data_IF_330960375437
#
_entry.id   IF_330960375437
#
_cell.length_a   1.000
_cell.length_b   1.000
_cell.length_c   1.000
_cell.angle_alpha   90.00
_cell.angle_beta   90.00
_cell.angle_gamma   90.00
#
_symmetry.space_group_name_H-M   'P 1'
#
loop_
_entity.id
_entity.type
_entity.pdbx_description
1 polymer ?
#
# COMPACT_ATOMS: atom_id res chain seq x y z
N UNK A 1 -15.69 -25.56 62.19
CA UNK A 1 -15.54 -25.42 60.41
C UNK A 1 -15.46 -23.88 59.64
N UNK A 2 -16.24 -23.15 60.23
CA UNK A 2 -16.54 -21.50 59.21
C UNK A 2 -15.28 -21.11 58.72
N UNK A 3 -13.84 -21.14 60.04
CA UNK A 3 -12.66 -20.29 59.60
C UNK A 3 -11.93 -20.90 58.08
N UNK A 4 -12.32 -21.98 58.39
CA UNK A 4 -11.09 -22.89 57.17
C UNK A 4 -12.02 -22.87 55.67
N UNK A 5 -12.83 -22.33 55.66
CA UNK A 5 -13.85 -21.82 54.58
C UNK A 5 -13.42 -20.45 53.77
N UNK A 6 -13.39 -19.36 54.80
CA UNK A 6 -12.78 -18.23 54.65
C UNK A 6 -11.42 -18.00 54.09
N UNK A 7 -10.34 -19.35 54.41
CA UNK A 7 -8.66 -19.17 54.05
C UNK A 7 -9.24 -19.65 52.70
N UNK A 8 -9.83 -20.73 52.48
CA UNK A 8 -9.56 -21.26 50.84
C UNK A 8 -10.50 -20.65 49.80
N UNK A 9 -11.69 -19.78 50.13
CA UNK A 9 -12.18 -18.86 49.54
C UNK A 9 -11.31 -17.26 49.32
N UNK A 10 -10.06 -16.90 50.35
CA UNK A 10 -9.17 -15.86 50.03
C UNK A 10 -8.29 -16.31 49.21
N UNK A 11 -7.81 -17.73 49.18
CA UNK A 11 -6.44 -18.12 48.47
C UNK A 11 -7.33 -18.56 47.11
N UNK A 12 -8.46 -18.87 47.03
CA UNK A 12 -8.95 -18.71 45.62
C UNK A 12 -9.09 -17.09 44.69
N UNK A 13 -9.45 -16.14 45.45
CA UNK A 13 -9.60 -14.82 45.73
C UNK A 13 -8.49 -14.41 45.21
N UNK A 14 -6.77 -14.85 45.72
CA UNK A 14 -5.59 -14.54 45.28
C UNK A 14 -5.59 -14.70 44.37
N UNK A 15 -5.54 -16.13 43.75
CA UNK A 15 -5.37 -16.82 42.70
C UNK A 15 -6.08 -15.79 41.32
N UNK A 16 -6.70 -15.73 41.58
CA UNK A 16 -7.64 -15.41 40.42
C UNK A 16 -6.84 -14.32 39.90
N UNK A 17 -6.31 -12.93 41.13
CA UNK A 17 -6.26 -11.49 41.08
C UNK A 17 -4.99 -12.18 40.44
N UNK A 18 -3.96 -12.94 40.68
CA UNK A 18 -2.48 -13.07 39.83
C UNK A 18 -2.70 -14.15 38.74
N UNK A 19 -4.28 -14.43 38.23
CA UNK A 19 -3.96 -14.66 36.84
C UNK A 19 -4.31 -13.20 35.63
N UNK A 20 -5.28 -12.69 36.45
CA UNK A 20 -6.02 -11.64 35.51
C UNK A 20 -5.07 -10.66 35.50
N UNK A 21 -3.71 -10.38 35.49
CA UNK A 21 -2.68 -10.11 35.20
C UNK A 21 -1.43 -10.16 34.01
N UNK A 22 -1.89 -11.50 33.22
CA UNK A 22 -1.17 -12.33 32.40
C UNK A 22 -1.72 -12.16 31.47
N UNK A 23 -2.86 -11.79 31.27
CA UNK A 23 -3.93 -12.00 29.80
C UNK A 23 -3.04 -10.43 29.18
N UNK A 24 -1.83 -10.04 28.72
CA UNK A 24 -1.57 -9.48 28.06
C UNK A 24 -2.19 -9.51 26.10
N UNK A 25 -3.57 -9.29 26.13
CA UNK A 25 -4.46 -9.39 25.10
C UNK A 25 -3.17 -9.00 24.20
N UNK A 26 -2.78 -9.44 22.64
CA UNK A 26 -2.28 -9.39 21.42
C UNK A 26 -2.80 -8.37 20.95
N UNK A 27 -3.38 -7.24 21.25
CA UNK A 27 -3.87 -6.42 20.10
C UNK A 27 -3.61 -6.36 18.91
N UNK A 28 -4.21 -7.73 18.01
CA UNK A 28 -3.99 -7.58 16.82
C UNK A 28 -4.72 -6.70 16.08
N UNK A 29 -3.26 -5.82 16.40
CA UNK A 29 -3.47 -4.48 15.51
C UNK A 29 -3.03 -5.01 14.28
N UNK A 30 -4.25 -4.81 13.32
CA UNK A 30 -4.59 -5.96 11.96
C UNK A 30 -3.58 -5.20 11.07
N UNK A 31 -2.30 -5.48 10.94
CA UNK A 31 -1.42 -5.00 10.10
C UNK A 31 -1.88 -4.72 8.43
N UNK A 32 -2.80 -4.56 8.20
CA UNK A 32 -3.47 -4.66 7.02
C UNK A 32 -2.83 -3.65 6.37
N UNK A 33 -2.25 -3.76 5.03
CA UNK A 33 -1.52 -2.80 3.96
C UNK A 33 -2.59 -2.01 3.79
N UNK A 34 -2.48 -0.59 3.43
CA UNK A 34 -3.15 0.22 2.89
C UNK A 34 -2.64 0.94 1.49
N UNK A 35 -3.36 0.81 0.58
CA UNK A 35 -2.75 1.75 -0.87
C UNK A 35 -3.65 2.63 -1.46
N UNK A 36 -3.52 3.52 -1.10
CA UNK A 36 -4.69 4.83 -1.63
C UNK A 36 -3.62 5.93 -1.93
N UNK A 37 -4.17 7.04 -2.57
CA UNK A 37 -4.18 8.14 -2.62
C UNK A 37 -4.56 8.89 -1.50
N UNK A 38 -3.26 9.55 -0.91
CA UNK A 38 -4.25 10.45 -0.08
C UNK A 38 -4.44 11.61 0.25
N UNK A 39 -3.75 12.57 -1.01
CA UNK A 39 -3.95 14.14 -0.73
C UNK A 39 -2.65 14.32 -2.16
N UNK A 40 -3.26 15.78 -2.73
CA UNK A 40 -2.14 16.57 -3.26
C UNK A 40 -1.42 17.26 -2.89
N UNK A 41 0.26 17.32 -2.97
CA UNK A 41 1.34 17.71 -2.36
C UNK A 41 1.40 18.63 -3.60
N UNK A 42 3.23 19.37 -3.35
CA UNK A 42 3.87 20.20 -3.78
C UNK A 42 4.96 20.00 -3.79
N UNK A 43 5.35 19.52 -5.05
CA UNK A 43 7.36 18.85 -5.12
C UNK A 43 7.76 19.81 -6.13
N UNK A 44 8.74 20.25 -6.01
CA UNK A 44 9.27 21.07 -6.98
C UNK A 44 8.54 22.34 -7.80
N UNK A 45 7.73 22.51 -7.06
CA UNK A 45 6.40 23.37 -7.69
C UNK A 45 5.78 23.04 -8.83
N UNK A 46 5.60 22.06 -8.56
CA UNK A 46 4.46 20.93 -9.20
C UNK A 46 3.72 21.08 -8.31
N UNK A 47 2.54 20.02 -8.52
CA UNK A 47 1.45 19.51 -7.75
C UNK A 47 1.62 18.19 -8.34
N UNK A 48 1.56 17.62 -7.18
CA UNK A 48 1.52 15.66 -7.49
C UNK A 48 0.92 14.95 -6.35
N UNK A 49 0.47 13.53 -6.49
CA UNK A 49 -0.18 13.06 -5.63
C UNK A 49 0.80 12.39 -4.84
N UNK A 50 0.13 12.82 -3.24
CA UNK A 50 1.23 11.69 -2.44
C UNK A 50 0.15 10.22 -2.29
N UNK A 51 1.18 9.04 -2.50
CA UNK A 51 0.13 7.47 -2.24
C UNK A 51 0.91 6.86 -1.19
N UNK A 52 -0.01 6.69 -0.18
CA UNK A 52 0.38 5.51 1.13
C UNK A 52 0.68 4.38 0.65
N UNK A 53 1.47 3.72 0.68
CA UNK A 53 1.78 2.25 0.93
C UNK A 53 2.43 1.66 2.52
N UNK A 54 1.52 1.44 2.82
CA UNK A 54 1.94 1.92 4.76
C UNK A 54 0.63 0.56 5.57
N UNK A 55 1.41 0.25 6.56
CA UNK A 55 0.55 0.00 7.41
C UNK A 55 -0.68 0.60 7.82
N UNK A 56 -1.72 0.14 8.22
CA UNK A 56 -2.79 1.14 9.23
C UNK A 56 -2.26 1.57 10.25
N UNK A 57 -2.22 2.64 10.41
CA UNK A 57 -2.60 3.55 11.59
C UNK A 57 -3.17 4.34 11.74
N UNK A 58 -3.74 4.52 13.02
CA UNK A 58 -5.24 5.19 13.54
C UNK A 58 -4.75 6.53 13.17
N UNK A 59 -3.35 7.19 13.51
CA UNK A 59 -3.12 8.52 12.79
C UNK A 59 -2.11 8.31 11.98
N UNK A 60 -2.84 8.99 10.30
CA UNK A 60 -2.57 9.17 9.21
C UNK A 60 -1.15 9.82 9.16
N UNK A 61 -0.69 11.30 9.72
CA UNK A 61 0.64 11.48 9.73
C UNK A 61 1.34 10.85 10.12
N UNK A 62 1.14 9.61 10.41
CA UNK A 62 2.41 9.03 10.99
C UNK A 62 2.94 7.56 9.82
N UNK A 63 1.68 7.26 8.95
CA UNK A 63 1.72 6.77 7.65
C UNK A 63 2.72 7.11 6.78
N UNK A 64 3.80 6.31 6.28
CA UNK A 64 4.92 7.02 4.85
C UNK A 64 4.01 7.58 3.40
N UNK A 65 4.71 8.18 3.09
CA UNK A 65 3.88 8.51 1.59
C UNK A 65 5.23 8.61 0.23
N UNK A 66 4.63 8.31 -0.50
CA UNK A 66 5.53 8.38 -1.79
C UNK A 66 4.75 9.40 -3.34
N UNK A 67 5.79 10.18 -3.48
CA UNK A 67 4.96 10.66 -4.48
C UNK A 67 5.33 10.69 -5.70
N UNK A 68 4.11 10.47 -6.39
CA UNK A 68 3.26 10.19 -7.63
C UNK A 68 3.47 10.50 -8.28
N UNK A 69 3.26 10.84 -9.82
CA UNK A 69 3.08 11.78 -10.86
C UNK A 69 2.07 10.65 -11.88
N UNK A 70 1.29 11.09 -12.07
CA UNK A 70 0.97 10.56 -13.86
C UNK A 70 0.73 11.78 -14.89
N UNK A 71 1.26 11.44 -16.12
CA UNK A 71 1.61 12.14 -17.43
C UNK A 71 0.30 11.34 -18.15
N UNK A 72 -0.61 11.73 -18.57
CA UNK A 72 -1.40 11.27 -19.46
C UNK A 72 -1.19 11.69 -20.65
N UNK A 73 -0.40 12.58 -21.26
CA UNK A 73 0.22 12.28 -22.55
C UNK A 73 1.26 11.56 -23.13
N UNK A 74 2.69 11.08 -22.23
CA UNK A 74 3.18 10.23 -21.90
C UNK A 74 2.71 8.67 -21.43
N UNK A 75 0.97 8.56 -21.41
CA UNK A 75 0.52 7.47 -20.69
C UNK A 75 1.40 7.04 -19.59
N UNK A 76 2.07 7.19 -18.51
CA UNK A 76 2.95 7.10 -17.38
C UNK A 76 2.84 7.64 -16.25
N UNK A 77 2.84 6.34 -15.30
CA UNK A 77 3.03 6.54 -13.95
C UNK A 77 4.40 7.00 -13.43
N UNK A 78 4.94 7.72 -12.67
CA UNK A 78 6.46 8.38 -12.24
C UNK A 78 6.13 7.94 -10.72
N UNK A 79 7.47 7.50 -10.17
CA UNK A 79 7.45 7.62 -8.42
C UNK A 79 8.60 8.43 -8.61
N UNK A 80 8.64 9.32 -7.68
CA UNK A 80 9.83 10.32 -7.40
C UNK A 80 10.83 9.40 -6.45
N UNK A 81 12.23 9.81 -6.99
CA UNK A 81 13.55 8.83 -5.85
C UNK A 81 13.79 10.29 -5.20
N UNK A 82 13.80 10.23 -3.78
CA UNK A 82 14.72 10.66 -3.18
C UNK A 82 16.06 10.77 -3.11
N UNK A 83 16.95 9.94 -3.65
CA UNK A 83 17.99 9.74 -3.80
C UNK A 83 18.27 10.42 -4.75
N UNK A 84 18.37 10.18 -6.13
CA UNK A 84 18.48 10.89 -7.41
C UNK A 84 17.57 11.57 -7.67
N UNK A 85 16.82 12.70 -6.57
CA UNK A 85 16.13 13.79 -6.93
C UNK A 85 15.05 13.79 -8.39
N UNK A 86 14.70 12.65 -8.69
CA UNK A 86 14.28 13.21 -9.88
C UNK A 86 12.88 11.88 -10.04
N UNK A 87 12.21 12.40 -10.72
CA UNK A 87 10.91 11.12 -11.13
C UNK A 87 11.63 9.96 -12.09
N UNK A 88 10.94 8.65 -11.42
CA UNK A 88 11.55 7.84 -12.35
C UNK A 88 10.00 6.98 -12.99
N UNK A 89 10.33 6.43 -14.13
CA UNK A 89 9.20 5.62 -14.83
C UNK A 89 8.86 4.63 -14.29
N UNK A 90 7.47 4.21 -13.44
CA UNK A 90 7.66 2.68 -12.76
C UNK A 90 6.22 2.00 -13.34
N UNK A 91 5.79 2.78 -14.39
CA UNK A 91 4.19 1.88 -15.16
C UNK A 91 4.36 2.87 -16.44
N UNK A 92 4.43 2.14 -17.39
CA UNK A 92 4.24 2.60 -18.96
C UNK A 92 2.69 1.59 -19.23
N UNK A 93 1.19 3.16 -19.66
CA UNK A 93 0.45 2.15 -19.72
C UNK A 93 0.04 2.12 -21.66
N UNK A 94 1.37 2.63 -22.27
CA UNK A 94 1.39 2.32 -23.60
C UNK A 94 1.70 0.85 -24.10
N UNK A 95 0.37 0.49 -24.53
CA UNK A 95 0.66 -1.14 -25.35
C UNK A 95 1.19 -1.62 -25.97
N UNK A 96 2.77 -0.87 -26.39
CA UNK A 96 3.56 -1.50 -26.93
C UNK A 96 5.49 -1.33 -26.71
N UNK A 97 4.63 -0.96 -25.08
CA UNK A 97 6.76 -0.79 -24.44
C UNK A 97 5.99 -2.07 -23.83
N UNK A 98 6.69 -3.22 -24.08
CA UNK A 98 6.06 -4.61 -23.76
C UNK A 98 7.80 -4.92 -22.67
N UNK A 99 8.81 -3.66 -22.21
CA UNK A 99 9.87 -3.87 -21.43
C UNK A 99 9.37 -3.98 -19.63
N UNK A 100 9.41 -5.08 -19.38
CA UNK A 100 9.75 -5.04 -17.83
C UNK A 100 9.98 -3.96 -17.16
N UNK A 101 9.28 -3.02 -16.52
CA UNK A 101 10.10 -2.23 -15.39
C UNK A 101 10.88 -2.81 -14.27
N UNK A 102 11.91 -3.00 -13.90
CA UNK A 102 12.38 -3.73 -12.80
C UNK A 102 12.65 -3.07 -11.77
N UNK A 103 12.73 -3.88 -10.70
CA UNK A 103 13.17 -3.25 -8.86
C UNK A 103 12.22 -1.90 -8.80
N UNK A 104 11.01 -1.95 -8.73
CA UNK A 104 10.19 -0.91 -8.13
C UNK A 104 9.74 -1.10 -7.18
N UNK A 105 10.01 -0.59 -5.85
CA UNK A 105 9.77 -0.47 -4.61
C UNK A 105 8.86 0.51 -4.40
N UNK A 106 7.50 0.50 -3.63
CA UNK A 106 6.69 1.19 -2.96
C UNK A 106 6.09 0.58 -1.77
N UNK A 107 6.83 2.03 -0.87
CA UNK A 107 5.99 1.61 0.39
C UNK A 107 6.99 0.30 0.98
N UNK A 108 6.00 -0.15 2.11
CA UNK A 108 5.97 -1.42 3.23
C UNK A 108 6.11 -2.89 2.08
N UNK A 109 5.52 -3.11 1.31
CA UNK A 109 5.86 -3.73 -0.15
C UNK A 109 7.28 -4.01 -1.04
N UNK A 110 7.63 -5.42 -0.57
CA UNK A 110 8.82 -5.91 -1.49
C UNK A 110 9.19 -5.47 -3.04
N UNK A 111 10.51 -5.32 -3.05
CA UNK A 111 10.56 -5.21 -4.96
C UNK A 111 10.14 -5.98 -5.71
N UNK A 112 9.27 -5.04 -6.69
CA UNK A 112 8.64 -6.08 -7.73
C UNK A 112 9.37 -5.56 -9.06
N UNK A 113 9.28 -6.43 -10.45
CA UNK A 113 9.42 -6.19 -11.43
C UNK A 113 7.76 -6.21 -12.23
N UNK A 114 7.39 -5.18 -13.15
CA UNK A 114 6.30 -4.81 -13.53
C UNK A 114 6.07 -5.63 -15.04
N UNK A 115 5.12 -6.20 -15.63
CA UNK A 115 5.46 -6.76 -17.19
C UNK A 115 3.99 -6.46 -17.32
N UNK A 116 3.38 -6.01 -18.18
CA UNK A 116 2.03 -5.81 -19.38
C UNK A 116 1.80 -6.85 -19.99
N UNK A 117 0.80 -7.29 -19.16
CA UNK A 117 0.03 -8.54 -20.10
C UNK A 117 -1.07 -7.87 -20.69
N UNK A 118 -1.41 -6.86 -20.72
CA UNK A 118 -2.43 -6.47 -21.94
C UNK A 118 -2.82 -5.29 -21.38
N UNK A 119 -3.45 -4.10 -22.36
CA UNK A 119 -3.37 -2.66 -22.29
C UNK A 119 -3.84 -2.10 -20.99
N UNK A 120 -4.46 -3.03 -20.37
CA UNK A 120 -5.39 -2.84 -18.68
C UNK A 120 -4.66 -3.28 -17.77
N UNK A 121 -3.60 -4.31 -17.98
CA UNK A 121 -3.35 -5.25 -17.04
C UNK A 121 -1.80 -5.60 -16.80
N UNK A 122 -1.19 -5.43 -15.93
CA UNK A 122 0.06 -5.58 -15.27
C UNK A 122 0.01 -6.78 -14.32
N UNK A 123 0.97 -7.69 -14.77
CA UNK A 123 1.66 -8.65 -13.53
C UNK A 123 2.70 -7.93 -12.43
N UNK A 124 2.60 -8.05 -11.63
CA UNK A 124 4.13 -8.09 -10.91
C UNK A 124 4.60 -9.47 -10.27
N UNK A 125 6.17 -9.55 -10.87
CA UNK A 125 7.08 -10.51 -10.39
C UNK A 125 8.07 -10.52 -9.57
N UNK A 126 8.97 -11.48 -8.96
CA UNK A 126 9.75 -10.82 -7.98
C UNK A 126 11.15 -10.51 -9.17
N UNK A 127 11.90 -9.64 -8.84
CA UNK A 127 13.08 -9.34 -9.04
C UNK A 127 14.24 -9.92 -9.22
N UNK A 128 14.13 -11.17 -7.65
CA UNK A 128 15.03 -12.16 -7.63
C UNK A 128 14.49 -13.56 -7.50
N UNK A 129 13.59 -13.67 -8.62
CA UNK A 129 13.22 -15.53 -8.91
C UNK A 129 11.76 -15.26 -7.91
N UNK A 130 12.00 -16.35 -6.38
CA UNK A 130 11.34 -16.57 -5.62
C UNK A 130 10.77 -15.55 -4.33
N UNK A 131 9.21 -14.79 -3.80
CA UNK A 131 9.52 -14.30 -3.23
C UNK A 131 9.90 -15.25 -1.66
N UNK A 132 10.14 -14.80 -0.76
CA UNK A 132 9.61 -15.37 0.66
C UNK A 132 8.75 -15.60 1.10
N UNK A 133 8.18 -16.58 2.12
CA UNK A 133 7.18 -17.56 2.70
C UNK A 133 6.20 -15.91 3.05
N UNK A 134 6.64 -15.22 4.02
CA UNK A 134 6.25 -13.85 4.82
C UNK A 134 6.66 -12.59 4.70
N UNK A 135 6.40 -12.24 3.65
CA UNK A 135 6.66 -10.75 2.96
C UNK A 135 5.08 -10.40 2.06
N UNK A 136 5.03 -9.05 2.29
CA UNK A 136 4.19 -8.39 1.74
C UNK A 136 4.55 -7.94 0.00
N UNK A 137 3.69 -8.45 -0.98
CA UNK A 137 4.31 -8.11 -2.16
C UNK A 137 2.98 -7.65 -3.24
N UNK A 138 2.83 -6.52 -3.89
CA UNK A 138 2.21 -6.73 -5.03
C UNK A 138 2.26 -7.86 -6.15
N UNK A 139 0.88 -8.30 -6.92
CA UNK A 139 0.48 -9.43 -7.46
C UNK A 139 0.41 -8.85 -9.01
N UNK A 140 -0.52 -7.69 -8.61
CA UNK A 140 -0.93 -6.99 -9.97
C UNK A 140 -1.29 -5.96 -9.77
N UNK A 141 -1.76 -5.06 -11.01
CA UNK A 141 -1.82 -3.46 -11.26
C UNK A 141 -2.98 -3.67 -12.65
N UNK A 142 -4.61 -3.62 -12.31
CA UNK A 142 -5.21 -3.16 -13.24
C UNK A 142 -5.48 -1.56 -13.57
N UNK A 143 -5.76 -1.33 -14.81
CA UNK A 143 -6.31 0.01 -15.40
C UNK A 143 -8.21 0.00 -15.46
N UNK A 144 -8.65 0.63 -13.73
CA UNK A 144 -9.71 1.10 -14.08
C UNK A 144 -10.40 2.10 -14.82
N UNK A 145 -10.04 2.89 -14.94
CA UNK A 145 -9.86 3.91 -15.70
C UNK A 145 -8.76 4.73 -16.61
N UNK A 146 -8.76 5.55 -17.49
CA UNK A 146 -8.08 6.47 -17.78
C UNK A 146 -7.82 7.19 -18.63
N UNK A 147 -8.06 8.67 -18.60
CA UNK A 147 -8.82 9.55 -19.17
C UNK A 147 -7.52 10.53 -18.80
N UNK A 148 -7.60 11.83 -19.56
CA UNK A 148 -6.41 13.13 -19.87
C UNK A 148 -6.65 13.85 -18.49
N UNK A 149 -7.47 13.59 -17.51
CA UNK A 149 -7.10 14.09 -16.03
C UNK A 149 -6.93 12.97 -15.06
N UNK A 150 -7.49 11.84 -15.13
CA UNK A 150 -7.68 10.79 -14.38
C UNK A 150 -7.06 9.48 -14.82
N UNK A 151 -6.42 9.03 -13.98
CA UNK A 151 -5.84 7.64 -13.62
C UNK A 151 -6.25 6.40 -12.65
N UNK A 152 -6.89 5.86 -12.60
CA UNK A 152 -7.69 4.56 -10.96
C UNK A 152 -6.99 3.64 -11.75
N UNK A 153 -6.50 3.10 -10.78
CA UNK A 153 -5.53 1.58 -10.94
C UNK A 153 -6.28 1.10 -9.72
N UNK A 154 -6.55 -0.22 -9.71
CA UNK A 154 -6.41 -1.19 -8.68
C UNK A 154 -5.21 -1.95 -8.35
N UNK A 155 -4.42 -2.02 -7.41
CA UNK A 155 -3.81 -3.20 -7.66
C UNK A 155 -3.94 -3.67 -6.18
N UNK A 156 -4.00 -4.78 -6.19
CA UNK A 156 -4.37 -6.48 -6.18
C UNK A 156 -2.40 -6.75 -5.39
N UNK A 157 -2.55 -7.12 -3.63
CA UNK A 157 -1.89 -7.32 -3.26
C UNK A 157 -1.92 -8.54 -2.21
N UNK A 158 -0.99 -9.30 -1.89
CA UNK A 158 -0.37 -10.37 -0.73
C UNK A 158 0.08 -9.87 0.52
N UNK A 159 -0.60 -10.34 1.84
CA UNK A 159 0.30 -10.15 3.18
C UNK A 159 1.22 -11.53 3.46
N UNK A 160 1.82 -10.87 4.45
CA UNK A 160 2.66 -11.96 5.21
C UNK A 160 2.30 -13.18 5.45
N UNK A 161 0.97 -13.31 5.85
CA UNK A 161 -0.52 -14.28 6.13
C UNK A 161 -0.78 -15.07 4.56
N UNK A 162 -0.12 -14.46 3.47
CA UNK A 162 -0.71 -15.11 2.39
C UNK A 162 -2.08 -14.33 1.94
N UNK A 163 -2.53 -13.46 2.47
CA UNK A 163 -4.08 -12.82 2.64
C UNK A 163 -4.04 -11.85 1.28
N UNK A 164 -5.24 -12.44 0.21
CA UNK A 164 -5.52 -11.31 -0.81
C UNK A 164 -6.04 -10.07 -0.28
N UNK A 165 -5.65 -9.41 -1.16
CA UNK A 165 -6.23 -7.64 -0.82
C UNK A 165 -6.31 -7.05 -2.19
N UNK A 166 -6.66 -6.02 -2.45
CA UNK A 166 -6.74 -4.95 -2.93
C UNK A 166 -6.75 -3.47 -2.64
N UNK A 167 -6.20 -2.44 -3.17
CA UNK A 167 -6.37 -1.03 -3.32
C UNK A 167 -6.68 -0.34 -4.25
N UNK A 168 -7.13 0.96 -4.04
CA UNK A 168 -7.48 1.85 -5.28
C UNK A 168 -6.12 3.04 -5.01
N UNK A 169 -5.64 3.32 -6.17
CA UNK A 169 -4.94 4.29 -6.61
C UNK A 169 -5.29 5.04 -7.10
N UNK A 170 -5.74 6.60 -6.87
CA UNK A 170 -6.48 7.23 -8.37
C UNK A 170 -5.12 8.45 -7.88
N UNK A 171 -4.93 8.77 -9.66
CA UNK A 171 -3.95 9.54 -10.22
C UNK A 171 -4.28 11.01 -10.56
N UNK A 172 -3.86 11.73 -10.87
CA UNK A 172 -4.40 13.35 -11.80
C UNK A 172 -3.19 13.47 -12.12
N UNK A 173 -3.81 14.07 -13.36
CA UNK A 173 -2.50 15.03 -14.07
C UNK A 173 -3.15 16.13 -13.99
N UNK A 174 -2.08 17.01 -13.27
CA UNK A 174 -2.51 18.37 -13.03
C UNK A 174 -2.28 19.27 -14.02
N UNK A 175 -1.80 18.71 -15.24
CA UNK A 175 -1.82 19.56 -16.39
C UNK A 175 -3.30 20.24 -16.79
N UNK A 176 -4.06 19.04 -16.59
CA UNK A 176 -5.29 18.91 -17.20
C UNK A 176 -6.38 19.00 -15.90
N UNK A 177 -6.19 19.47 -14.61
CA UNK A 177 -7.08 19.73 -13.63
C UNK A 177 -8.14 20.86 -13.91
N UNK A 178 -8.05 21.63 -14.78
CA UNK A 178 -9.23 22.79 -15.30
C UNK A 178 -9.93 22.30 -16.48
N UNK A 179 -9.67 21.09 -16.91
CA UNK A 179 -10.66 20.85 -18.33
C UNK A 179 -11.59 19.98 -17.46
N UNK A 180 -12.86 20.71 -17.92
CA UNK A 180 -13.94 19.95 -17.67
C UNK A 180 -13.84 18.16 -18.03
N UNK A 181 -14.55 17.13 -16.98
CA UNK A 181 -14.40 15.92 -17.90
C UNK A 181 -15.15 16.01 -19.02
N UNK A 182 -14.55 15.31 -20.03
CA UNK A 182 -15.43 14.86 -21.12
C UNK A 182 -16.28 13.62 -20.87
N UNK A 183 -17.39 13.42 -20.56
CA UNK A 183 -18.11 12.27 -20.10
C UNK A 183 -18.46 10.98 -21.32
#
# INVERSE_FOLDING_TARGET
MRKRNNFIIFLYLLLIISFTNRTKGQILEFYKPIIISYRSGLLNKEKIDCGIFDYFKQDTAKMKYEYLKYDSDEESVFKYDNDNKAFQKIICLKSEDLRPREKIKLGIFHEFNLTQQDPKSFIASSPYGKYPSHVQIIKSIEVLQKTKKKLILRINYQDEFEWKYFGILVLTDYKYENLEDDE
#
